data_IF_048102702090
#
_entry.id   IF_048102702090
#
_cell.length_a   1.000
_cell.length_b   1.000
_cell.length_c   1.000
_cell.angle_alpha   90.00
_cell.angle_beta   90.00
_cell.angle_gamma   90.00
#
_symmetry.space_group_name_H-M   'P 1'
#
loop_
_entity.id
_entity.type
_entity.pdbx_description
1 polymer ?
#
# COMPACT_ATOMS: atom_id res chain seq x y z
N UNK A 1 -16.03 3.90 28.05
CA UNK A 1 -15.05 4.24 27.25
C UNK A 1 -13.56 4.72 26.94
N UNK A 2 -12.47 4.69 26.93
CA UNK A 2 -11.05 4.94 26.92
C UNK A 2 -10.63 6.04 26.64
N UNK A 3 -9.99 7.30 27.42
CA UNK A 3 -10.27 8.38 27.42
C UNK A 3 -8.53 8.74 26.51
N UNK A 4 -7.78 8.19 26.57
CA UNK A 4 -6.72 7.88 25.12
C UNK A 4 -7.18 7.59 23.99
N UNK A 5 -8.47 6.86 23.72
CA UNK A 5 -9.15 6.85 22.20
C UNK A 5 -9.71 7.85 22.09
N UNK A 6 -10.72 8.47 23.07
CA UNK A 6 -11.87 9.69 22.43
C UNK A 6 -10.73 10.64 22.55
N UNK A 7 -9.46 10.82 22.69
CA UNK A 7 -8.60 12.10 22.30
C UNK A 7 -8.11 12.03 21.16
N UNK A 8 -7.69 10.78 20.79
CA UNK A 8 -7.67 10.77 19.64
C UNK A 8 -8.49 10.16 18.14
N UNK A 9 -9.71 10.00 18.59
CA UNK A 9 -11.22 9.61 17.84
C UNK A 9 -12.29 10.37 18.54
N UNK A 10 -12.51 11.29 18.50
CA UNK A 10 -13.58 11.93 19.38
C UNK A 10 -15.03 11.39 18.50
N UNK A 11 -14.72 11.38 17.36
CA UNK A 11 -15.34 10.88 16.26
C UNK A 11 -15.72 8.99 15.98
N UNK A 12 -15.27 8.62 17.10
CA UNK A 12 -15.05 7.50 16.86
C UNK A 12 -13.85 7.27 15.71
N UNK A 13 -13.83 5.95 15.40
CA UNK A 13 -12.62 5.22 14.24
C UNK A 13 -13.59 5.23 12.77
N UNK A 14 -13.47 5.65 11.87
CA UNK A 14 -13.81 5.31 10.73
C UNK A 14 -12.94 4.78 9.68
N UNK A 15 -13.42 3.65 9.26
CA UNK A 15 -13.35 2.50 8.93
C UNK A 15 -13.60 2.62 7.22
N UNK A 16 -12.61 2.51 6.57
CA UNK A 16 -13.21 1.27 5.55
C UNK A 16 -12.31 -0.44 5.12
N UNK A 17 -13.66 -1.03 5.35
CA UNK A 17 -13.27 -2.49 5.12
C UNK A 17 -13.66 -3.42 3.59
N UNK A 18 -12.20 -4.06 3.47
CA UNK A 18 -12.09 -4.43 2.29
C UNK A 18 -12.28 -6.31 2.41
N UNK A 19 -13.52 -6.29 2.31
CA UNK A 19 -13.81 -8.08 2.17
C UNK A 19 -15.06 -8.55 1.20
N UNK A 20 -15.24 -8.91 0.58
CA UNK A 20 -16.40 -9.91 -0.25
C UNK A 20 -17.19 -11.09 0.56
N UNK A 21 -16.92 -11.17 1.90
CA UNK A 21 -17.59 -12.20 2.67
C UNK A 21 -18.73 -11.20 3.61
N UNK A 22 -20.11 -11.14 3.17
CA UNK A 22 -21.10 -10.56 3.61
C UNK A 22 -21.19 -10.61 5.01
N UNK A 23 -20.95 -11.95 5.86
CA UNK A 23 -21.07 -13.04 6.69
C UNK A 23 -20.35 -12.02 7.58
N UNK A 24 -19.07 -11.90 7.46
CA UNK A 24 -17.96 -11.41 8.26
C UNK A 24 -18.25 -9.92 7.97
N UNK A 25 -18.65 -9.26 7.24
CA UNK A 25 -19.20 -7.43 7.13
C UNK A 25 -19.98 -7.80 8.59
N UNK A 26 -20.82 -8.37 8.16
CA UNK A 26 -22.26 -8.17 9.24
C UNK A 26 -21.61 -8.81 10.78
N UNK A 27 -21.03 -9.27 10.68
CA UNK A 27 -20.51 -9.96 12.35
C UNK A 27 -19.17 -8.68 12.70
N UNK A 28 -18.17 -8.11 11.46
CA UNK A 28 -17.45 -7.13 12.01
C UNK A 28 -17.58 -5.96 12.65
N UNK A 29 -19.01 -5.09 11.33
CA UNK A 29 -19.52 -3.94 12.06
C UNK A 29 -19.94 -4.04 13.12
N UNK A 30 -20.66 -5.49 13.68
CA UNK A 30 -21.31 -5.76 15.27
C UNK A 30 -19.89 -5.37 16.32
N UNK A 31 -18.62 -6.15 15.77
CA UNK A 31 -18.00 -6.09 17.09
C UNK A 31 -17.02 -4.95 17.15
N UNK A 32 -17.21 -4.24 15.69
CA UNK A 32 -16.10 -2.99 15.86
C UNK A 32 -17.04 -1.44 16.35
N UNK A 33 -18.39 -1.23 16.09
CA UNK A 33 -19.11 -1.01 16.84
C UNK A 33 -19.37 -0.53 18.63
N UNK A 34 -18.99 -1.98 19.18
CA UNK A 34 -19.06 -2.17 19.97
C UNK A 34 -17.65 -1.44 20.47
N UNK A 35 -16.55 -1.44 19.82
CA UNK A 35 -15.30 -0.51 20.06
C UNK A 35 -15.07 0.65 19.47
N UNK A 36 -16.25 1.52 19.49
CA UNK A 36 -16.37 2.93 19.04
C UNK A 36 -15.73 3.29 17.59
N UNK A 37 -15.64 1.92 16.53
CA UNK A 37 -15.70 2.32 15.12
C UNK A 37 -17.66 2.76 14.80
N UNK A 38 -17.17 4.08 14.49
CA UNK A 38 -18.32 5.30 14.40
C UNK A 38 -18.89 4.53 12.77
N UNK A 39 -18.20 5.26 11.21
CA UNK A 39 -18.66 4.70 10.48
C UNK A 39 -17.40 3.31 9.87
N UNK A 40 -18.19 2.47 9.02
CA UNK A 40 -17.85 1.58 8.19
C UNK A 40 -18.21 1.47 6.98
N UNK A 41 -17.49 2.48 6.33
CA UNK A 41 -17.72 1.67 4.76
C UNK A 41 -17.30 0.56 4.20
N UNK A 42 -17.87 -0.20 3.78
CA UNK A 42 -17.17 -1.87 2.84
C UNK A 42 -17.37 -2.21 1.64
N UNK A 43 -16.04 -2.55 1.03
CA UNK A 43 -15.91 -2.95 -0.34
C UNK A 43 -15.45 -3.79 -0.72
N UNK A 44 -15.80 -4.70 -1.90
CA UNK A 44 -15.28 -6.19 -1.98
C UNK A 44 -13.90 -6.28 -2.63
N UNK A 45 -13.47 -5.14 -2.72
CA UNK A 45 -12.36 -5.10 -3.66
C UNK A 45 -11.22 -4.31 -3.27
N UNK A 46 -9.94 -4.68 -3.13
CA UNK A 46 -8.56 -3.85 -2.96
C UNK A 46 -8.92 -1.92 -3.83
N UNK A 47 -8.98 -2.93 -5.61
CA UNK A 47 -9.08 -1.89 -6.74
C UNK A 47 -10.13 -0.85 -6.53
N UNK A 48 -11.50 -1.60 -5.53
CA UNK A 48 -13.18 -0.56 -5.37
C UNK A 48 -12.61 0.18 -4.21
N UNK A 49 -11.84 -0.24 -3.43
CA UNK A 49 -10.92 0.55 -2.48
C UNK A 49 -10.06 1.82 -2.46
N UNK A 50 -9.04 1.26 -3.12
CA UNK A 50 -8.34 2.76 -3.59
C UNK A 50 -9.48 3.31 -4.67
N UNK A 51 -10.33 3.37 -5.48
CA UNK A 51 -10.97 4.43 -6.22
C UNK A 51 -12.21 5.55 -5.42
N UNK A 52 -12.39 4.58 -3.92
CA UNK A 52 -13.11 5.48 -3.40
C UNK A 52 -12.24 6.28 -2.74
N UNK A 53 -11.12 5.64 -2.02
CA UNK A 53 -10.12 6.74 -1.16
C UNK A 53 -9.50 7.81 -2.52
N UNK A 54 -9.04 7.65 -4.17
CA UNK A 54 -8.78 8.77 -4.14
C UNK A 54 -9.25 9.87 -5.16
N UNK A 55 -10.58 9.44 -5.17
CA UNK A 55 -11.60 10.08 -5.93
C UNK A 55 -12.47 11.27 -4.82
N UNK A 56 -12.06 11.30 -3.35
CA UNK A 56 -12.81 11.90 -2.43
C UNK A 56 -14.13 11.63 -2.61
N UNK A 57 -14.54 10.37 -2.71
CA UNK A 57 -15.96 9.99 -2.52
C UNK A 57 -16.12 9.99 -1.04
N UNK A 58 -14.97 9.09 -0.28
CA UNK A 58 -15.17 9.15 0.88
C UNK A 58 -13.91 9.88 2.11
N UNK A 59 -14.31 10.63 2.39
CA UNK A 59 -13.33 11.55 3.57
C UNK A 59 -13.02 10.75 4.41
N UNK A 60 -11.90 11.38 5.74
CA UNK A 60 -11.78 11.79 6.91
C UNK A 60 -11.98 9.75 7.37
N UNK A 61 -10.90 8.99 6.09
CA UNK A 61 -10.79 7.49 6.84
C UNK A 61 -9.47 7.25 7.59
N UNK A 62 -9.76 6.85 9.61
CA UNK A 62 -8.80 6.54 9.97
C UNK A 62 -8.28 5.36 9.62
N UNK A 63 -8.21 4.61 9.43
CA UNK A 63 -7.92 3.32 9.36
C UNK A 63 -8.18 2.46 7.65
N UNK A 64 -7.80 1.40 7.12
CA UNK A 64 -8.67 0.39 6.73
C UNK A 64 -8.29 -0.98 6.74
N UNK A 65 -9.15 -1.45 6.76
CA UNK A 65 -8.87 -3.04 7.34
C UNK A 65 -9.26 -4.16 5.97
N UNK A 66 -8.23 -4.51 5.84
CA UNK A 66 -8.20 -5.27 4.49
C UNK A 66 -7.70 -7.07 4.81
N UNK A 67 -8.94 -7.31 3.90
CA UNK A 67 -8.28 -9.13 3.56
C UNK A 67 -6.89 -9.54 2.76
N UNK A 68 -6.06 -10.05 3.85
CA UNK A 68 -5.13 -9.67 3.16
C UNK A 68 -4.80 -10.75 1.97
N UNK A 69 -5.25 -11.85 2.11
CA UNK A 69 -5.29 -12.43 0.91
C UNK A 69 -6.41 -12.17 -0.82
N UNK A 70 -7.04 -11.03 -0.67
CA UNK A 70 -7.32 -10.08 -1.47
C UNK A 70 -6.86 -9.25 -1.56
N UNK A 71 -5.77 -8.48 -1.08
CA UNK A 71 -4.60 -7.78 -1.09
C UNK A 71 -3.72 -8.52 -1.98
N UNK A 72 -3.20 -9.62 -1.19
CA UNK A 72 -2.09 -10.38 -2.01
C UNK A 72 -2.16 -10.27 -3.52
N UNK A 73 -3.44 -10.68 -3.66
CA UNK A 73 -4.34 -11.11 -4.63
C UNK A 73 -4.48 -10.26 -5.74
N UNK A 74 -3.98 -9.03 -5.54
CA UNK A 74 -4.96 -8.00 -6.15
C UNK A 74 -3.59 -7.02 -7.34
N UNK A 75 -2.63 -7.62 -7.59
CA UNK A 75 -1.60 -7.13 -8.51
C UNK A 75 -0.89 -6.19 -8.83
N UNK A 76 -0.76 -5.39 -7.37
CA UNK A 76 -0.61 -4.28 -6.99
C UNK A 76 -0.09 -4.11 -5.52
N UNK A 77 1.26 -3.23 -4.55
CA UNK A 77 1.06 -2.65 -3.74
C UNK A 77 0.32 -1.95 -3.06
N UNK A 78 -0.93 -2.26 -3.04
CA UNK A 78 -2.02 -2.02 -2.21
C UNK A 78 -1.72 -0.89 -0.77
N UNK A 79 -0.99 -1.26 -0.20
CA UNK A 79 -0.58 -0.83 1.54
C UNK A 79 0.59 0.30 0.96
N UNK A 80 1.60 0.07 0.28
CA UNK A 80 2.51 1.17 -0.97
C UNK A 80 1.67 2.35 -0.69
N UNK A 81 0.67 2.09 -1.56
CA UNK A 81 -0.07 3.44 -2.03
C UNK A 81 -0.74 3.81 -0.89
N UNK A 82 -1.98 3.26 -0.15
CA UNK A 82 -2.95 4.03 0.73
C UNK A 82 -1.67 4.17 2.18
N UNK A 83 -0.80 3.81 2.40
CA UNK A 83 0.14 4.12 3.78
C UNK A 83 1.08 5.32 2.77
N UNK A 84 1.66 5.40 1.92
CA UNK A 84 2.88 6.55 1.47
C UNK A 84 2.46 7.61 0.86
N UNK A 85 1.31 7.19 -0.32
CA UNK A 85 0.67 8.56 -0.77
C UNK A 85 -0.68 8.94 0.04
N UNK A 86 -1.43 8.40 1.01
CA UNK A 86 -2.69 8.66 1.37
C UNK A 86 -2.20 8.93 2.96
N UNK A 87 -1.23 8.35 3.73
CA UNK A 87 -1.44 8.33 4.75
C UNK A 87 -2.16 7.50 5.99
N UNK A 88 -2.62 7.03 5.31
CA UNK A 88 -3.80 6.11 5.92
C UNK A 88 -3.22 4.44 6.35
N UNK A 89 -3.26 4.28 7.98
CA UNK A 89 -2.91 3.18 8.43
C UNK A 89 -3.37 1.74 7.50
N UNK A 90 -3.01 0.86 7.04
CA UNK A 90 -3.55 -0.31 6.47
C UNK A 90 -3.59 -1.63 7.81
N UNK A 91 -4.39 -2.58 8.04
CA UNK A 91 -4.54 -3.63 9.12
C UNK A 91 -5.43 -4.65 8.37
N UNK A 92 -4.58 -5.54 8.28
CA UNK A 92 -4.80 -6.74 7.69
C UNK A 92 -5.73 -7.46 8.20
N UNK A 93 -7.02 -8.79 8.07
CA UNK A 93 -7.35 -9.95 8.73
C UNK A 93 -7.43 -11.02 7.82
N UNK A 94 -7.11 -12.22 8.12
CA UNK A 94 -6.39 -13.52 7.80
C UNK A 94 -7.71 -14.25 8.30
N UNK A 95 -8.43 -15.03 7.10
CA UNK A 95 -9.44 -16.24 7.87
C UNK A 95 -8.13 -17.63 8.15
N UNK A 96 -8.91 -18.21 9.39
CA UNK A 96 -8.07 -18.59 9.70
C UNK A 96 -7.76 -20.16 8.70
N UNK A 97 -8.87 -20.61 7.84
CA UNK A 97 -9.18 -21.51 7.28
C UNK A 97 -8.50 -21.65 6.14
N UNK A 98 -7.94 -20.63 5.64
CA UNK A 98 -7.19 -19.92 4.83
C UNK A 98 -6.03 -20.85 3.64
N UNK A 99 -6.12 -21.00 3.04
CA UNK A 99 -5.20 -22.33 2.17
C UNK A 99 -4.43 -20.96 1.08
N UNK A 100 -3.13 -20.98 1.07
CA UNK A 100 -2.94 -20.62 -0.30
C UNK A 100 -1.51 -21.32 -0.45
N UNK A 101 -1.07 -21.57 -1.95
CA UNK A 101 0.06 -22.47 -2.55
C UNK A 101 0.97 -22.01 -3.61
N UNK A 102 1.97 -22.69 -3.61
CA UNK A 102 2.66 -21.95 -4.56
C UNK A 102 2.72 -20.18 -4.51
N UNK A 103 2.61 -19.91 -5.82
CA UNK A 103 3.27 -18.21 -6.16
C UNK A 103 1.74 -17.24 -4.82
N UNK A 104 0.65 -17.91 -4.69
CA UNK A 104 -0.46 -17.01 -3.57
C UNK A 104 0.31 -17.57 -2.66
N UNK A 105 0.67 -18.40 -1.94
CA UNK A 105 1.48 -18.17 -0.86
C UNK A 105 2.74 -17.43 -0.45
N UNK A 106 3.29 -17.30 -1.66
CA UNK A 106 4.64 -16.47 -1.28
C UNK A 106 4.16 -14.87 -1.33
N UNK A 107 2.92 -14.52 -2.25
CA UNK A 107 2.76 -13.46 -2.35
C UNK A 107 2.04 -12.93 -0.50
N UNK A 108 1.29 -14.10 -0.45
CA UNK A 108 0.25 -13.99 0.65
C UNK A 108 1.38 -13.15 1.49
N UNK A 109 2.69 -14.13 1.86
CA UNK A 109 3.58 -14.00 2.79
C UNK A 109 4.41 -12.29 3.13
N UNK A 110 4.59 -11.97 1.70
CA UNK A 110 5.15 -10.90 1.35
C UNK A 110 4.40 -9.68 2.36
N UNK A 111 3.06 -9.93 1.97
CA UNK A 111 1.96 -8.94 2.02
C UNK A 111 1.54 -8.95 3.58
N UNK A 112 1.87 -10.43 4.58
CA UNK A 112 1.70 -10.44 5.97
C UNK A 112 3.41 -9.74 6.72
N UNK A 113 4.69 -9.98 6.15
CA UNK A 113 5.64 -9.47 6.10
C UNK A 113 5.86 -8.40 5.91
N UNK A 114 5.03 -7.34 5.08
CA UNK A 114 5.29 -6.12 5.59
C UNK A 114 4.81 -5.24 6.45
N UNK A 115 3.11 -6.37 7.13
CA UNK A 115 2.22 -6.00 7.90
C UNK A 115 2.38 -5.10 9.07
N UNK A 116 2.34 -4.36 9.74
CA UNK A 116 1.78 -3.16 11.19
C UNK A 116 1.17 -3.76 12.02
N UNK A 117 -0.07 -4.52 11.92
CA UNK A 117 -1.01 -5.82 12.54
C UNK A 117 -1.71 -6.95 11.76
N UNK A 118 -1.96 -7.72 12.07
CA UNK A 118 -2.84 -8.71 11.39
C UNK A 118 -3.26 -9.45 12.20
N UNK A 119 -4.94 -9.30 12.25
CA UNK A 119 -5.98 -9.74 12.89
C UNK A 119 -6.33 -10.55 12.20
N UNK A 120 -6.87 -12.43 13.22
CA UNK A 120 -7.69 -13.60 12.72
C UNK A 120 -9.08 -13.40 12.36
N UNK A 121 -9.70 -13.73 11.44
CA UNK A 121 -11.11 -13.83 11.30
C UNK A 121 -11.82 -15.05 11.49
N UNK A 122 -12.27 -15.17 12.09
CA UNK A 122 -13.59 -13.82 12.55
C UNK A 122 -12.86 -13.33 13.64
N UNK A 123 -13.75 -11.68 14.12
CA UNK A 123 -13.06 -10.65 14.48
C UNK A 123 -12.96 -11.50 16.12
N UNK A 124 -12.10 -11.39 17.28
CA UNK A 124 -11.97 -11.79 18.15
C UNK A 124 -11.52 -10.52 19.10
N UNK A 125 -12.32 -10.20 20.31
CA UNK A 125 -12.78 -9.53 21.23
C UNK A 125 -11.15 -8.76 22.12
N UNK A 126 -10.83 -9.93 22.13
CA UNK A 126 -9.47 -9.64 22.44
C UNK A 126 -8.00 -8.92 21.87
N UNK A 127 -8.41 -9.87 19.95
CA UNK A 127 -7.29 -9.07 19.50
C UNK A 127 -8.60 -7.40 18.99
N UNK A 128 -9.05 -7.34 19.17
CA UNK A 128 -9.48 -5.93 18.42
C UNK A 128 -9.40 -5.35 19.55
N UNK A 129 -10.18 -5.22 21.00
CA UNK A 129 -10.04 -4.00 21.88
C UNK A 129 -9.44 -3.01 21.87
N UNK A 130 -8.06 -3.49 21.62
CA UNK A 130 -6.56 -2.46 21.72
C UNK A 130 -6.37 -2.13 20.29
N UNK A 131 -6.66 -2.53 19.06
CA UNK A 131 -6.50 -2.05 17.63
C UNK A 131 -6.33 -0.42 17.65
N UNK A 132 -7.07 0.47 18.51
CA UNK A 132 -7.27 1.31 18.17
C UNK A 132 -6.11 2.26 18.76
N UNK A 133 -5.24 1.53 19.51
CA UNK A 133 -3.38 2.15 19.56
C UNK A 133 -2.47 2.12 18.36
N UNK A 134 -2.86 0.66 17.91
CA UNK A 134 -2.11 0.26 16.87
C UNK A 134 -2.47 1.39 15.51
N UNK A 135 -3.57 1.56 15.59
CA UNK A 135 -4.12 2.82 14.43
C UNK A 135 -3.22 4.14 15.06
N UNK A 136 -3.24 4.40 15.99
CA UNK A 136 -2.67 5.98 16.00
C UNK A 136 -1.68 5.84 16.22
N UNK A 137 -0.72 4.63 17.30
CA UNK A 137 0.74 4.86 16.20
C UNK A 137 0.98 4.72 14.92
N UNK A 138 0.28 3.83 14.26
CA UNK A 138 0.64 3.95 12.65
C UNK A 138 0.36 5.41 12.11
N UNK A 139 -0.85 5.69 12.12
CA UNK A 139 -1.10 7.17 12.03
C UNK A 139 -0.07 8.43 12.25
N UNK A 140 0.84 8.44 13.91
CA UNK A 140 1.71 9.65 13.87
C UNK A 140 2.69 8.68 13.49
N UNK A 141 3.04 7.17 12.94
CA UNK A 141 4.31 7.18 12.05
C UNK A 141 4.17 7.99 10.61
N UNK A 142 3.02 7.63 10.29
CA UNK A 142 2.79 8.48 8.89
C UNK A 142 2.85 9.86 8.49
N UNK A 143 2.42 10.03 9.57
CA UNK A 143 2.45 11.96 9.66
C UNK A 143 3.59 12.47 10.33
N UNK A 144 4.73 12.07 10.56
CA UNK A 144 5.83 12.14 10.62
C UNK A 144 6.50 12.24 9.76
N UNK A 145 6.11 11.02 9.12
CA UNK A 145 6.73 10.53 7.60
C UNK A 145 6.68 11.79 6.58
N UNK A 146 4.99 12.05 6.85
CA UNK A 146 4.53 13.19 5.42
C UNK A 146 5.28 14.73 5.49
N UNK A 147 5.84 14.83 7.42
CA UNK A 147 6.25 15.89 7.81
C UNK A 147 7.43 16.08 7.05
N UNK A 148 8.39 15.00 7.05
CA UNK A 148 9.98 14.62 6.51
C UNK A 148 10.00 15.01 5.18
N UNK A 149 9.13 14.41 4.57
CA UNK A 149 8.75 14.06 3.03
C UNK A 149 9.27 15.55 2.31
N UNK A 150 7.79 16.67 3.20
CA UNK A 150 7.62 18.30 3.23
C UNK A 150 8.80 19.13 3.16
N UNK A 151 9.45 18.62 4.25
CA UNK A 151 10.34 19.79 4.45
C UNK A 151 11.32 19.09 3.45
N UNK A 152 11.86 17.78 3.22
CA UNK A 152 12.87 17.18 1.88
C UNK A 152 12.68 18.05 0.39
N UNK A 153 11.66 18.94 0.60
CA UNK A 153 10.93 19.36 -0.59
C UNK A 153 11.55 20.35 -0.67
N UNK A 154 11.51 21.75 0.48
CA UNK A 154 11.58 23.25 0.62
C UNK A 154 13.52 22.96 0.01
N UNK A 155 13.39 24.16 -1.32
CA UNK A 155 14.84 23.67 -2.32
C UNK A 155 15.75 24.71 -0.98
N UNK A 156 16.66 24.24 -0.78
CA UNK A 156 17.91 25.38 0.05
C UNK A 156 17.75 26.51 -0.81
N UNK A 157 17.60 27.46 -0.19
CA UNK A 157 17.69 29.14 -0.80
C UNK A 157 19.05 29.06 -1.32
N UNK A 158 19.19 29.59 -2.88
CA UNK A 158 20.70 29.89 -3.29
C UNK A 158 20.66 31.33 -2.76
N UNK A 159 22.08 31.69 -2.17
CA UNK A 159 22.55 32.77 -2.13
C UNK A 159 22.63 32.70 -0.60
N UNK A 160 24.65 33.15 -0.19
CA UNK A 160 24.90 33.44 0.90
C UNK A 160 26.56 32.44 0.83
N UNK A 161 27.36 32.87 0.04
CA UNK A 161 28.64 32.53 0.65
C UNK A 161 29.44 32.84 2.21
N UNK A 162 29.99 32.11 2.59
CA UNK A 162 31.25 31.82 2.94
C UNK A 162 31.60 31.12 4.07
N UNK A 163 32.67 30.02 4.62
CA UNK A 163 33.75 29.96 5.26
C UNK A 163 33.48 29.51 6.64
N UNK A 164 34.12 28.42 6.79
CA UNK A 164 34.44 27.67 8.49
C UNK A 164 34.28 26.36 8.94
N UNK A 165 34.82 25.56 9.14
CA UNK A 165 34.93 24.40 8.97
C UNK A 165 34.98 23.57 10.62
N UNK A 166 34.45 22.18 10.70
CA UNK A 166 34.84 21.48 11.39
C UNK A 166 33.91 20.97 13.23
N UNK A 167 32.95 20.19 13.19
CA UNK A 167 33.48 19.03 14.05
C UNK A 167 32.73 17.97 13.46
N UNK A 168 32.84 16.68 14.19
CA UNK A 168 32.69 15.33 13.87
C UNK A 168 31.46 14.63 14.85
N UNK A 169 30.88 14.18 13.69
CA UNK A 169 29.53 13.58 14.19
C UNK A 169 29.87 12.07 13.35
N UNK A 170 29.93 10.98 13.91
CA UNK A 170 29.89 9.45 12.94
C UNK A 170 28.90 9.38 13.08
N UNK A 171 28.39 8.72 11.51
CA UNK A 171 27.19 8.55 10.97
C UNK A 171 28.11 6.69 10.41
N UNK A 172 26.83 5.58 10.67
CA UNK A 172 27.53 4.45 10.04
C UNK A 172 26.33 4.67 8.60
N UNK A 173 27.40 4.88 7.68
CA UNK A 173 26.48 4.96 6.21
C UNK A 173 26.12 3.75 5.50
N UNK A 174 24.37 2.98 6.19
CA UNK A 174 24.43 1.73 5.60
C UNK A 174 24.65 1.71 4.29
N UNK A 175 24.94 0.97 3.59
CA UNK A 175 25.39 0.45 1.94
C UNK A 175 24.50 1.05 1.47
N UNK A 176 24.25 2.83 0.43
CA UNK A 176 23.47 2.98 -0.67
C UNK A 176 24.34 2.55 -1.89
N UNK A 177 23.98 0.98 -2.23
CA UNK A 177 23.85 0.19 -3.45
C UNK A 177 23.38 1.15 -4.97
N UNK A 178 24.04 2.03 -5.21
CA UNK A 178 23.49 3.07 -6.24
C UNK A 178 23.38 1.90 -7.69
N UNK A 179 22.13 1.29 -8.04
CA UNK A 179 22.22 1.13 -9.01
C UNK A 179 21.87 1.41 -10.32
N UNK A 180 23.36 1.90 -11.16
CA UNK A 180 23.45 2.68 -12.47
C UNK A 180 22.46 1.96 -13.48
N UNK A 181 21.23 2.27 -13.90
CA UNK A 181 20.78 2.07 -14.79
C UNK A 181 21.50 2.16 -16.16
N UNK A 182 22.33 1.53 -17.13
CA UNK A 182 22.85 1.85 -18.52
C UNK A 182 21.74 1.45 -19.33
N UNK A 183 21.26 2.47 -20.06
CA UNK A 183 20.09 2.69 -20.78
C UNK A 183 20.68 2.17 -22.13
N UNK A 184 21.09 0.73 -22.21
CA UNK A 184 21.20 0.22 -23.81
C UNK A 184 19.80 0.65 -25.03
N UNK A 185 20.51 1.42 -25.83
CA UNK A 185 19.30 1.97 -26.88
C UNK A 185 18.88 1.28 -27.56
N UNK A 186 17.70 0.35 -27.39
CA UNK A 186 17.52 -0.19 -28.30
C UNK A 186 16.69 0.42 -29.46
N UNK A 187 17.23 0.38 -30.47
CA UNK A 187 16.75 0.71 -31.80
C UNK A 187 15.91 0.04 -32.29
N UNK A 188 14.49 1.13 -32.05
CA UNK A 188 13.16 0.76 -32.80
C UNK A 188 13.08 0.88 -34.01
N UNK A 189 13.32 0.43 -35.05
CA UNK A 189 13.07 -0.39 -36.50
C UNK A 189 11.81 -0.43 -36.56
N UNK A 190 10.66 0.78 -37.23
CA UNK A 190 9.62 0.17 -38.20
C UNK A 190 9.55 1.12 -38.42
N UNK A 191 9.31 1.76 -39.81
CA UNK A 191 7.96 1.75 -40.93
C UNK A 191 7.86 1.08 -42.10
N UNK A 192 7.11 0.84 -42.95
CA UNK A 192 7.32 0.14 -44.13
C UNK A 192 6.63 1.64 -45.39
N UNK A 193 6.83 1.55 -46.42
CA UNK A 193 6.43 0.88 -47.35
C UNK A 193 7.24 1.52 -48.80
N UNK A 194 6.87 0.84 -49.86
CA UNK A 194 6.58 -0.06 -51.05
C UNK A 194 7.96 -0.16 -52.09
N UNK A 195 7.62 -0.99 -53.21
CA UNK A 195 7.87 -1.33 -54.27
C UNK A 195 8.44 -2.37 -54.78
N UNK A 196 7.31 -3.19 -55.68
CA UNK A 196 8.11 -4.41 -56.40
C UNK A 196 8.45 -4.32 -57.77
N UNK A 197 8.86 -4.67 -59.18
CA UNK A 197 9.07 -5.90 -58.98
C UNK A 197 10.78 -6.20 -59.28
N UNK A 198 11.01 -7.49 -59.82
CA UNK A 198 12.03 -8.43 -60.31
C UNK A 198 12.73 -8.58 -59.98
N UNK A 199 13.21 -10.20 -59.86
CA UNK A 199 13.00 -11.55 -60.53
C UNK A 199 13.62 -12.76 -61.03
N UNK A 200 12.93 -13.84 -61.74
CA UNK A 200 13.20 -14.81 -62.20
C UNK A 200 14.47 -16.02 -61.51
N UNK A 201 13.70 -16.97 -61.53
CA UNK A 201 14.55 -18.22 -61.80
C UNK A 201 14.91 -18.91 -60.78
N UNK A 202 14.32 -20.55 -60.92
CA UNK A 202 14.62 -21.84 -60.61
C UNK A 202 13.61 -22.70 -59.53
N UNK A 203 12.95 -23.82 -60.07
CA UNK A 203 13.42 -24.98 -60.39
C UNK A 203 13.39 -25.83 -58.90
N UNK A 204 13.29 -26.73 -58.60
CA UNK A 204 12.52 -27.86 -58.70
C UNK A 204 12.02 -28.76 -57.78
N UNK A 205 10.96 -28.88 -58.46
CA UNK A 205 10.62 -30.86 -57.54
C UNK A 205 11.48 -31.51 -56.79
N UNK A 206 10.84 -32.51 -55.69
CA UNK A 206 9.64 -33.12 -55.37
C UNK A 206 9.63 -34.57 -54.68
N UNK A 207 8.94 -34.81 -53.77
CA UNK A 207 8.84 -36.24 -53.24
C UNK A 207 8.30 -35.76 -51.85
#
# INVERSE_FOLDING_TARGET
MNQGMSTMFPNGIRALVVDDDTRFLTSAYLMLSILDFEVMITCASPTTALNLLTRDTIKDVNVVLANAAKVAACGFDFRGIVESDLFIPVVYFLPLDHKATGGEADELLRTLMSATCVIKKPLDASQVCNLWRDIAWRMCCLGAKAKQAGRNRVVPAAGGEARGPAMVGEREDEERVHFRVVNTGGSRKRKSTAGNPGGSSGTSLAG
#
